data_IF_222957851794
#
_entry.id   IF_222957851794
#
_cell.length_a   1.000
_cell.length_b   1.000
_cell.length_c   1.000
_cell.angle_alpha   90.00
_cell.angle_beta   90.00
_cell.angle_gamma   90.00
#
_symmetry.space_group_name_H-M   'P 1'
#
loop_
_entity.id
_entity.type
_entity.pdbx_description
1 polymer ?
#
# COMPACT_ATOMS: atom_id res chain seq x y z
N UNK A 1 22.78 2.19 8.72
CA UNK A 1 22.36 2.14 7.38
C UNK A 1 20.71 1.38 8.02
N UNK A 2 20.59 1.14 9.08
CA UNK A 2 19.22 0.28 9.47
C UNK A 2 18.55 0.97 10.19
N UNK A 3 18.78 1.98 10.65
CA UNK A 3 17.77 2.81 11.45
C UNK A 3 16.61 3.74 10.69
N UNK A 4 17.39 4.10 9.69
CA UNK A 4 16.19 4.78 8.70
C UNK A 4 15.35 3.54 7.86
N UNK A 5 15.68 2.35 7.71
CA UNK A 5 14.72 0.97 6.61
C UNK A 5 13.72 1.30 8.07
N UNK A 6 13.65 0.80 9.07
CA UNK A 6 12.84 0.72 10.39
C UNK A 6 11.27 1.60 10.21
N UNK A 7 11.98 2.97 9.96
CA UNK A 7 11.26 4.23 9.79
C UNK A 7 10.09 4.49 8.89
N UNK A 8 10.69 4.09 7.71
CA UNK A 8 9.60 4.23 6.57
C UNK A 8 8.99 2.67 6.42
N UNK A 9 9.75 1.76 6.19
CA UNK A 9 9.22 0.08 6.13
C UNK A 9 7.51 0.36 6.23
N UNK A 10 7.18 0.85 7.47
CA UNK A 10 5.71 0.58 7.78
C UNK A 10 5.05 2.40 6.69
N UNK A 11 5.76 2.70 6.28
CA UNK A 11 4.95 3.58 5.38
C UNK A 11 4.80 2.91 4.03
N UNK A 12 6.18 2.55 3.39
CA UNK A 12 6.15 1.62 2.32
C UNK A 12 5.26 0.49 2.10
N UNK A 13 5.23 -0.14 3.51
CA UNK A 13 3.80 -1.40 3.52
C UNK A 13 2.78 -0.96 3.49
N UNK A 14 2.14 0.18 4.14
CA UNK A 14 1.17 0.64 3.82
C UNK A 14 0.50 1.09 2.77
N UNK A 15 1.35 1.95 1.93
CA UNK A 15 0.99 2.25 0.84
C UNK A 15 1.18 1.69 -0.39
N UNK A 16 1.83 0.43 -0.27
CA UNK A 16 1.82 -1.25 -1.37
C UNK A 16 0.13 -1.56 -0.93
N UNK A 17 0.15 -1.69 0.08
CA UNK A 17 -1.36 -2.26 0.48
C UNK A 17 -2.49 -1.29 0.11
N UNK A 18 -2.13 -0.29 -0.03
CA UNK A 18 -2.98 1.26 -0.80
C UNK A 18 -3.37 0.89 -1.55
N UNK A 19 -2.24 0.83 -2.35
CA UNK A 19 -2.29 0.79 -3.97
C UNK A 19 -2.96 -0.78 -4.25
N UNK A 20 -2.33 -1.36 -3.66
CA UNK A 20 -3.00 -2.74 -4.35
C UNK A 20 -4.51 -3.35 -4.02
N UNK A 21 -4.80 -2.29 -2.75
CA UNK A 21 -6.31 -1.92 -2.32
C UNK A 21 -7.47 -1.22 -3.63
N UNK A 22 -6.60 -0.05 -3.94
CA UNK A 22 -6.93 0.78 -4.73
C UNK A 22 -7.24 0.23 -5.91
N UNK A 23 -6.52 -0.48 -6.73
CA UNK A 23 -6.58 -1.18 -8.11
C UNK A 23 -7.68 -2.55 -7.83
N UNK A 24 -7.84 -3.08 -6.55
CA UNK A 24 -8.62 -4.25 -6.95
C UNK A 24 -10.05 -3.30 -6.76
N UNK A 25 -10.25 -2.26 -5.77
CA UNK A 25 -11.57 -1.64 -6.14
C UNK A 25 -11.50 -0.94 -7.19
N UNK A 26 -10.88 -0.24 -8.25
CA UNK A 26 -11.34 0.14 -9.44
C UNK A 26 -11.53 -0.90 -10.26
N UNK A 27 -11.08 -2.30 -10.19
CA UNK A 27 -10.93 -3.56 -11.24
C UNK A 27 -12.26 -3.74 -10.78
N UNK A 28 -12.91 -3.82 -9.75
CA UNK A 28 -14.34 -4.50 -9.11
C UNK A 28 -15.39 -2.99 -10.06
N UNK A 29 -15.12 -2.33 -9.61
CA UNK A 29 -16.07 -1.07 -9.68
C UNK A 29 -16.42 -1.19 -11.61
N UNK A 30 -15.28 -1.20 -12.10
CA UNK A 30 -15.08 -1.59 -13.99
C UNK A 30 -15.69 -3.05 -14.14
N UNK A 31 -15.84 -3.75 -13.32
CA UNK A 31 -16.36 -5.12 -14.11
C UNK A 31 -17.92 -5.23 -13.57
N UNK A 32 -18.26 -4.94 -12.63
CA UNK A 32 -19.58 -4.08 -12.38
C UNK A 32 -20.49 -3.37 -13.30
N UNK A 33 -19.62 -2.34 -13.79
CA UNK A 33 -20.09 -1.16 -14.92
C UNK A 33 -20.19 -2.40 -15.82
N UNK A 34 -19.29 -3.21 -16.43
CA UNK A 34 -19.20 -3.61 -17.37
C UNK A 34 -20.46 -4.38 -17.56
N UNK A 35 -20.52 -5.22 -16.57
CA UNK A 35 -21.43 -6.22 -16.13
C UNK A 35 -23.22 -5.45 -16.57
N UNK A 36 -23.28 -4.00 -15.71
CA UNK A 36 -24.50 -3.54 -15.75
C UNK A 36 -24.82 -3.17 -17.48
N UNK A 37 -23.88 -2.72 -18.19
CA UNK A 37 -23.79 -2.59 -19.88
C UNK A 37 -24.20 -3.39 -20.67
N UNK A 38 -23.59 -4.87 -20.05
CA UNK A 38 -24.01 -6.29 -20.90
C UNK A 38 -25.68 -6.63 -20.48
N UNK A 39 -26.12 -6.29 -19.30
CA UNK A 39 -27.05 -6.37 -18.81
C UNK A 39 -28.32 -5.56 -19.77
N UNK A 40 -28.18 -4.06 -19.74
CA UNK A 40 -28.92 -3.06 -20.00
C UNK A 40 -28.49 -3.02 -21.95
N UNK A 41 -27.80 -3.60 -22.54
CA UNK A 41 -27.37 -3.01 -24.24
C UNK A 41 -26.91 -4.45 -24.81
N UNK A 42 -26.77 -5.20 -24.14
CA UNK A 42 -26.16 -6.61 -24.60
C UNK A 42 -27.23 -7.27 -25.50
N UNK A 43 -26.38 -8.17 -26.65
CA UNK A 43 -27.55 -8.53 -27.62
C UNK A 43 -26.97 -9.90 -27.57
N UNK A 44 -27.61 -10.48 -27.78
CA UNK A 44 -27.05 -11.98 -27.71
C UNK A 44 -27.05 -12.68 -29.18
N UNK A 45 -26.16 -13.71 -29.32
CA UNK A 45 -26.06 -14.09 -31.33
C UNK A 45 -25.65 -15.11 -30.87
N UNK A 46 -25.62 -15.77 -32.09
CA UNK A 46 -25.07 -17.44 -32.41
C UNK A 46 -23.71 -17.29 -32.77
N UNK A 47 -22.78 -17.70 -32.68
CA UNK A 47 -21.51 -17.99 -33.10
C UNK A 47 -20.84 -19.04 -33.28
N UNK A 48 -20.32 -19.07 -34.46
CA UNK A 48 -19.68 -20.19 -34.91
C UNK A 48 -18.03 -20.60 -34.46
N UNK A 49 -17.74 -21.51 -33.75
CA UNK A 49 -16.33 -22.07 -33.47
C UNK A 49 -15.88 -21.73 -34.61
N UNK A 50 -14.50 -21.36 -35.15
CA UNK A 50 -13.63 -20.94 -36.04
C UNK A 50 -12.00 -22.37 -35.98
N UNK A 51 -11.79 -21.64 -34.61
CA UNK A 51 -10.70 -22.32 -34.13
C UNK A 51 -10.42 -22.40 -32.68
N UNK A 52 -9.57 -23.37 -32.45
CA UNK A 52 -9.34 -23.93 -30.67
C UNK A 52 -7.55 -23.87 -30.62
N UNK A 53 -7.48 -22.80 -29.24
CA UNK A 53 -6.17 -22.84 -29.72
C UNK A 53 -6.06 -22.89 -27.93
N UNK A 54 -4.51 -23.71 -27.33
CA UNK A 54 -4.16 -23.63 -26.01
C UNK A 54 -3.18 -22.78 -25.64
N UNK A 55 -2.97 -21.85 -24.98
CA UNK A 55 -2.00 -21.01 -24.59
C UNK A 55 -1.95 -21.63 -23.18
N UNK A 56 -0.50 -22.39 -23.31
CA UNK A 56 -0.39 -23.11 -22.28
C UNK A 56 0.36 -21.85 -21.09
N UNK A 57 0.75 -22.69 -19.74
CA UNK A 57 1.41 -22.16 -18.65
C UNK A 57 2.34 -21.55 -18.91
N UNK A 58 3.13 -20.49 -18.60
CA UNK A 58 4.53 -20.09 -18.15
C UNK A 58 4.61 -19.94 -16.86
N UNK A 59 5.69 -19.25 -16.50
CA UNK A 59 5.88 -19.27 -14.89
C UNK A 59 5.13 -18.47 -14.03
N UNK A 60 4.36 -17.83 -15.03
CA UNK A 60 3.15 -16.55 -13.88
C UNK A 60 1.99 -16.49 -14.61
N UNK A 61 1.68 -17.44 -15.49
CA UNK A 61 0.53 -17.86 -15.96
C UNK A 61 0.09 -18.76 -15.86
N UNK A 62 -2.07 -19.28 -15.61
CA UNK A 62 -1.75 -20.64 -15.86
C UNK A 62 -2.31 -20.60 -16.99
N UNK A 63 -2.68 -21.94 -17.88
CA UNK A 63 -3.19 -22.82 -18.71
C UNK A 63 -4.56 -21.81 -19.27
N UNK A 64 -4.56 -21.25 -20.55
CA UNK A 64 -5.78 -20.33 -21.39
C UNK A 64 -6.55 -21.37 -22.30
N UNK A 65 -7.74 -21.97 -22.33
CA UNK A 65 -8.19 -22.74 -23.67
C UNK A 65 -9.64 -21.43 -23.86
N UNK A 66 -8.66 -21.45 -25.25
CA UNK A 66 -9.12 -20.29 -25.84
C UNK A 66 -9.81 -20.55 -26.93
N UNK A 67 -10.99 -20.28 -27.32
CA UNK A 67 -12.31 -20.17 -28.61
C UNK A 67 -12.21 -19.26 -29.39
N UNK A 68 -11.66 -19.13 -30.64
CA UNK A 68 -12.21 -18.25 -31.93
C UNK A 68 -13.07 -18.40 -32.31
N UNK A 69 -13.87 -17.17 -32.41
CA UNK A 69 -15.65 -17.69 -33.18
C UNK A 69 -15.92 -16.73 -34.31
N UNK A 70 -16.94 -16.68 -35.23
CA UNK A 70 -17.75 -15.84 -35.89
C UNK A 70 -18.66 -15.87 -35.78
N UNK A 71 -19.54 -14.63 -36.05
CA UNK A 71 -20.96 -14.36 -35.61
C UNK A 71 -21.54 -13.51 -36.34
N UNK A 72 -22.71 -12.95 -36.56
CA UNK A 72 -23.08 -11.61 -37.23
C UNK A 72 -24.24 -11.23 -36.77
N UNK A 73 -23.62 -9.91 -36.28
CA UNK A 73 -24.75 -8.69 -36.28
C UNK A 73 -25.71 -8.44 -36.23
N UNK A 74 -26.95 -8.15 -35.86
CA UNK A 74 -28.42 -7.63 -35.74
C UNK A 74 -28.67 -6.58 -37.39
N UNK A 75 -27.11 -5.78 -37.49
CA UNK A 75 -26.91 -5.00 -38.58
C UNK A 75 -26.37 -6.04 -39.65
N UNK A 76 -26.13 -7.64 -39.54
CA UNK A 76 -25.51 -7.91 -40.82
C UNK A 76 -23.87 -7.84 -40.84
N UNK A 77 -23.38 -7.51 -40.34
CA UNK A 77 -22.07 -7.42 -40.40
C UNK A 77 -21.44 -8.67 -39.73
N UNK A 78 -20.32 -9.22 -40.16
CA UNK A 78 -19.75 -10.35 -39.57
C UNK A 78 -18.53 -9.78 -38.59
N UNK A 79 -18.75 -10.54 -37.07
CA UNK A 79 -17.35 -9.89 -36.50
C UNK A 79 -16.71 -11.38 -35.89
N UNK A 80 -15.15 -11.06 -36.05
CA UNK A 80 -15.03 -12.45 -35.51
C UNK A 80 -14.55 -11.81 -34.05
N UNK A 81 -14.46 -12.87 -33.10
CA UNK A 81 -14.31 -12.80 -32.07
C UNK A 81 -13.25 -13.97 -30.92
N UNK A 82 -12.71 -13.78 -29.89
CA UNK A 82 -11.98 -14.81 -29.46
C UNK A 82 -12.20 -14.67 -27.84
N UNK A 83 -12.77 -15.58 -26.88
CA UNK A 83 -12.68 -15.60 -25.73
C UNK A 83 -12.10 -16.90 -24.50
N UNK A 84 -11.79 -16.78 -23.74
CA UNK A 84 -11.23 -17.77 -23.01
C UNK A 84 -12.72 -18.95 -22.38
N UNK A 85 -13.10 -20.27 -22.58
CA UNK A 85 -13.70 -20.63 -21.78
C UNK A 85 -13.10 -21.63 -20.80
N UNK A 86 -13.92 -22.80 -20.16
CA UNK A 86 -13.60 -23.91 -18.79
C UNK A 86 -12.66 -24.95 -19.54
N UNK A 87 -11.93 -25.82 -19.14
CA UNK A 87 -11.35 -27.14 -19.76
C UNK A 87 -12.50 -27.93 -20.34
N UNK A 88 -13.80 -27.99 -19.35
CA UNK A 88 -14.69 -28.91 -19.88
C UNK A 88 -15.33 -28.47 -21.37
N UNK A 89 -15.44 -27.21 -20.93
CA UNK A 89 -16.22 -26.79 -22.38
C UNK A 89 -15.35 -26.76 -23.39
N UNK A 90 -14.26 -26.29 -23.65
CA UNK A 90 -13.14 -26.42 -24.48
C UNK A 90 -13.26 -27.78 -25.01
N UNK A 91 -13.00 -28.93 -24.28
CA UNK A 91 -12.66 -30.03 -24.94
C UNK A 91 -13.94 -30.84 -25.36
N UNK A 92 -15.42 -30.46 -24.76
CA UNK A 92 -16.84 -30.33 -25.64
C UNK A 92 -16.89 -29.82 -27.19
N UNK A 93 -16.18 -28.44 -27.69
CA UNK A 93 -16.33 -27.86 -28.24
C UNK A 93 -15.11 -28.20 -29.59
N UNK A 94 -15.99 -28.21 -30.83
CA UNK A 94 -15.03 -28.76 -32.38
C UNK A 94 -15.34 -27.18 -32.91
N UNK A 95 -14.48 -27.06 -34.04
CA UNK A 95 -14.51 -26.21 -35.31
C UNK A 95 -15.83 -26.48 -35.91
N UNK A 96 -16.52 -25.10 -36.13
CA UNK A 96 -18.37 -25.70 -36.77
C UNK A 96 -19.25 -25.84 -35.49
N UNK A 97 -18.67 -25.85 -34.26
CA UNK A 97 -19.70 -25.92 -33.19
C UNK A 97 -20.32 -24.53 -32.65
N UNK A 98 -21.61 -24.57 -32.60
CA UNK A 98 -22.07 -23.17 -31.81
C UNK A 98 -22.03 -22.89 -30.97
N UNK A 99 -21.72 -21.66 -30.71
CA UNK A 99 -21.66 -21.65 -29.30
C UNK A 99 -22.43 -19.80 -29.25
N UNK A 100 -22.75 -19.43 -27.55
CA UNK A 100 -23.62 -18.71 -27.45
C UNK A 100 -22.78 -17.05 -27.14
N UNK A 101 -23.20 -16.61 -28.07
CA UNK A 101 -22.02 -14.54 -27.41
C UNK A 101 -23.19 -13.53 -27.13
N UNK A 102 -22.53 -12.69 -26.68
CA UNK A 102 -23.09 -11.72 -25.93
C UNK A 102 -22.79 -10.32 -26.31
N UNK A 103 -22.32 -9.79 -26.97
CA UNK A 103 -22.14 -8.09 -27.76
C UNK A 103 -22.88 -7.27 -27.45
N UNK A 104 -21.80 -6.22 -27.30
CA UNK A 104 -22.52 -4.72 -26.75
C UNK A 104 -23.12 -4.35 -28.59
N UNK A 105 -24.02 -3.51 -28.48
CA UNK A 105 -24.33 -2.86 -30.08
C UNK A 105 -23.79 -1.91 -30.20
N UNK A 106 -23.05 -1.23 -29.91
CA UNK A 106 -22.37 -0.09 -30.07
C UNK A 106 -20.95 -0.54 -29.89
N UNK A 107 -20.14 -1.54 -29.31
CA UNK A 107 -19.15 -1.53 -29.78
C UNK A 107 -18.88 -3.40 -29.93
N UNK A 108 -19.88 -4.19 -31.22
CA UNK A 108 -19.80 -5.59 -31.40
C UNK A 108 -18.37 -6.12 -31.10
N UNK A 109 -17.16 -4.99 -31.36
CA UNK A 109 -15.78 -6.00 -30.68
C UNK A 109 -15.88 -6.26 -29.55
N UNK A 110 -16.65 -5.48 -28.89
CA UNK A 110 -16.67 -6.37 -27.12
C UNK A 110 -17.38 -6.81 -27.11
N UNK A 111 -17.14 -8.42 -26.59
CA UNK A 111 -18.12 -9.46 -26.76
C UNK A 111 -17.73 -10.10 -25.47
N UNK A 112 -18.77 -10.93 -25.23
CA UNK A 112 -18.21 -12.26 -24.27
C UNK A 112 -18.82 -13.84 -24.52
N UNK A 113 -18.23 -14.69 -24.45
CA UNK A 113 -18.99 -15.81 -24.29
C UNK A 113 -19.87 -16.47 -23.32
N UNK A 114 -21.40 -16.69 -23.96
CA UNK A 114 -22.39 -17.05 -22.80
C UNK A 114 -23.31 -16.18 -23.10
N UNK A 115 -24.52 -16.59 -22.58
CA UNK A 115 -26.04 -15.52 -22.86
C UNK A 115 -26.02 -14.85 -20.82
N UNK A 116 -25.40 -15.31 -19.94
CA UNK A 116 -24.99 -14.92 -18.44
C UNK A 116 -25.36 -13.96 -18.46
N UNK A 117 -24.78 -13.32 -17.59
CA UNK A 117 -23.89 -11.98 -16.62
C UNK A 117 -22.27 -12.93 -16.48
N UNK A 118 -21.25 -11.66 -16.20
CA UNK A 118 -19.91 -11.89 -15.99
C UNK A 118 -20.22 -12.99 -14.64
N UNK A 119 -18.62 -12.98 -14.44
CA UNK A 119 -18.15 -14.21 -13.51
C UNK A 119 -19.06 -13.71 -11.94
N UNK A 120 -19.41 -12.45 -11.85
CA UNK A 120 -19.70 -11.63 -10.59
C UNK A 120 -18.46 -11.79 -9.97
N UNK A 121 -17.26 -11.40 -10.29
CA UNK A 121 -15.83 -11.17 -9.79
C UNK A 121 -15.71 -9.94 -9.04
N UNK A 122 -16.84 -8.95 -9.74
CA UNK A 122 -16.57 -7.49 -9.11
C UNK A 122 -16.84 -7.34 -8.17
N UNK A 123 -17.88 -7.97 -7.81
CA UNK A 123 -18.58 -8.28 -6.38
C UNK A 123 -17.97 -8.34 -5.20
N UNK A 124 -17.30 -9.31 -5.71
CA UNK A 124 -16.09 -9.99 -4.79
C UNK A 124 -14.49 -9.25 -4.70
N UNK A 125 -14.34 -8.81 -5.56
CA UNK A 125 -13.12 -7.82 -5.56
C UNK A 125 -13.32 -6.45 -4.88
N UNK A 126 -14.84 -6.20 -4.89
CA UNK A 126 -14.70 -4.32 -4.44
C UNK A 126 -14.39 -4.87 -2.89
N UNK A 127 -15.25 -5.50 -2.29
CA UNK A 127 -15.25 -5.59 -0.84
C UNK A 127 -13.62 -5.80 0.11
N UNK A 128 -13.11 -6.48 -0.93
CA UNK A 128 -11.94 -7.01 -0.66
C UNK A 128 -10.63 -5.82 -1.14
N UNK A 129 -10.74 -5.31 -1.85
CA UNK A 129 -10.34 -3.64 -2.15
C UNK A 129 -10.24 -2.43 -1.81
N UNK A 130 -11.36 -2.50 -1.35
CA UNK A 130 -11.95 -1.18 0.13
C UNK A 130 -11.26 -1.60 1.24
N UNK A 131 -11.17 -2.90 1.43
CA UNK A 131 -10.73 -3.66 3.01
C UNK A 131 -9.12 -2.93 2.84
N UNK A 132 -8.56 -3.56 2.13
CA UNK A 132 -7.21 -3.30 1.61
C UNK A 132 -6.08 -1.99 1.79
N UNK A 133 -7.48 -1.08 0.80
CA UNK A 133 -7.45 0.54 0.95
C UNK A 133 -7.47 0.87 2.23
N UNK A 134 -8.58 0.35 2.96
CA UNK A 134 -8.48 1.20 4.32
C UNK A 134 -7.71 0.95 5.45
N UNK A 135 -7.39 -0.47 5.60
CA UNK A 135 -5.94 -0.82 6.06
C UNK A 135 -4.74 -0.04 5.79
N UNK A 136 -4.31 -0.33 4.10
CA UNK A 136 -3.25 0.64 4.07
C UNK A 136 -3.20 2.14 4.10
N UNK A 137 -4.30 2.78 3.60
CA UNK A 137 -4.26 3.95 4.26
C UNK A 137 -4.48 4.10 5.56
N UNK A 138 -5.05 3.36 6.61
CA UNK A 138 -4.87 3.37 8.10
C UNK A 138 -3.51 3.43 8.35
N UNK A 139 -2.69 2.53 8.00
CA UNK A 139 -1.60 2.42 8.42
C UNK A 139 -0.38 4.00 7.94
N UNK A 140 -0.89 4.11 6.57
CA UNK A 140 0.15 5.43 5.94
C UNK A 140 -0.46 6.60 6.87
N UNK A 141 -1.59 6.90 7.48
CA UNK A 141 -2.35 8.30 8.25
C UNK A 141 -1.33 8.01 9.42
N UNK A 142 -1.93 6.76 10.05
CA UNK A 142 -1.04 6.92 11.66
C UNK A 142 0.28 6.83 11.76
N UNK A 143 1.31 6.28 10.37
CA UNK A 143 2.70 6.59 10.97
C UNK A 143 3.24 7.71 10.40
N UNK A 144 2.62 8.84 9.17
CA UNK A 144 2.48 10.21 8.38
C UNK A 144 2.16 11.44 9.76
N UNK A 145 1.34 10.69 10.37
CA UNK A 145 0.87 11.20 11.77
C UNK A 145 1.79 11.80 12.77
N UNK A 146 2.40 10.49 12.98
CA UNK A 146 3.49 10.24 14.38
C UNK A 146 4.61 10.99 13.91
N UNK A 147 4.99 10.71 12.28
CA UNK A 147 6.40 11.42 11.69
C UNK A 147 6.75 12.95 11.99
N UNK A 148 4.66 13.07 11.86
CA UNK A 148 4.52 14.82 11.32
C UNK A 148 4.60 15.54 13.13
N UNK A 149 4.31 14.58 13.85
CA UNK A 149 4.04 15.16 15.48
C UNK A 149 5.57 15.03 15.78
N UNK A 150 6.17 13.76 15.48
CA UNK A 150 7.87 14.01 15.89
C UNK A 150 8.63 15.40 15.39
N UNK A 151 8.00 15.64 14.30
CA UNK A 151 9.08 16.75 13.94
C UNK A 151 8.51 17.63 14.28
N UNK A 152 7.26 17.74 14.57
CA UNK A 152 7.08 19.61 15.17
C UNK A 152 7.67 19.01 16.44
N UNK A 153 7.77 18.23 17.15
CA UNK A 153 8.19 18.90 18.92
C UNK A 153 9.87 18.39 18.30
N UNK A 154 10.72 17.99 17.49
CA UNK A 154 11.59 18.47 17.24
C UNK A 154 11.73 20.34 17.20
N UNK A 155 11.46 20.23 15.94
CA UNK A 155 11.25 22.35 15.67
C UNK A 155 10.76 23.13 16.46
N UNK A 156 9.42 22.66 17.20
CA UNK A 156 8.76 23.83 18.07
C UNK A 156 8.72 23.24 19.88
N UNK A 157 9.11 22.16 19.83
CA UNK A 157 9.13 21.66 21.34
C UNK A 157 10.36 22.35 22.45
N UNK A 158 9.76 22.80 23.62
CA UNK A 158 10.76 23.37 24.57
C UNK A 158 12.03 21.96 24.94
N UNK A 159 13.11 22.45 24.89
CA UNK A 159 14.00 21.81 24.65
C UNK A 159 14.62 22.05 26.63
N UNK A 160 14.41 20.74 27.73
CA UNK A 160 15.53 20.42 29.15
C UNK A 160 15.76 19.25 28.53
N UNK A 161 16.59 18.92 30.08
CA UNK A 161 17.23 17.75 30.12
C UNK A 161 16.85 16.67 31.29
N UNK A 162 16.51 15.35 30.60
CA UNK A 162 15.79 14.40 31.02
C UNK A 162 16.58 13.44 32.43
N UNK A 163 16.63 13.12 33.26
CA UNK A 163 17.53 12.02 33.74
C UNK A 163 17.28 10.45 33.28
N UNK A 164 17.67 9.71 33.09
CA UNK A 164 17.23 7.85 32.49
C UNK A 164 16.92 7.62 34.02
N UNK A 165 16.10 6.64 33.84
CA UNK A 165 15.06 5.73 34.90
C UNK A 165 16.15 4.44 35.09
N UNK A 166 15.39 3.68 33.95
CA UNK A 166 16.08 2.94 33.22
C UNK A 166 15.67 2.47 32.22
N UNK A 167 16.51 1.68 31.19
CA UNK A 167 16.50 0.68 29.92
C UNK A 167 15.64 -0.89 30.19
N UNK A 168 14.85 -0.36 29.01
CA UNK A 168 13.84 -2.04 29.40
C UNK A 168 13.35 -2.25 28.02
N UNK A 169 14.01 -3.47 27.54
CA UNK A 169 13.82 -4.61 26.77
C UNK A 169 12.09 -4.05 26.41
N UNK A 170 11.68 -3.57 24.70
CA UNK A 170 10.67 -3.78 24.10
C UNK A 170 10.06 -5.56 23.87
N UNK A 171 8.78 -5.49 23.74
CA UNK A 171 8.58 -6.73 23.50
C UNK A 171 8.81 -6.88 21.71
N UNK A 172 8.62 -5.84 20.97
CA UNK A 172 9.00 -5.87 19.50
C UNK A 172 10.25 -6.27 19.40
N UNK A 173 10.86 -7.40 18.42
CA UNK A 173 12.10 -7.60 17.58
C UNK A 173 12.06 -7.11 16.23
N UNK A 174 12.84 -6.25 15.41
CA UNK A 174 13.32 -6.20 14.30
C UNK A 174 14.10 -6.97 13.67
N UNK A 175 13.97 -7.32 12.78
CA UNK A 175 14.65 -8.77 12.13
C UNK A 175 15.79 -9.25 13.12
N UNK A 176 14.90 -9.64 14.07
CA UNK A 176 14.97 -10.57 15.36
C UNK A 176 15.80 -10.35 16.17
N UNK A 177 16.50 -8.79 16.26
CA UNK A 177 16.89 -7.85 16.95
C UNK A 177 15.95 -7.35 17.82
N UNK A 178 15.91 -7.27 19.54
CA UNK A 178 15.14 -6.95 20.21
C UNK A 178 15.60 -5.70 20.27
N UNK A 179 14.36 -4.67 20.52
CA UNK A 179 14.24 -3.29 20.81
C UNK A 179 13.86 -2.58 21.80
N UNK A 180 14.52 -1.37 22.50
CA UNK A 180 14.40 -1.68 23.92
C UNK A 180 14.03 0.50 24.04
N UNK A 181 13.54 0.86 25.25
CA UNK A 181 12.94 1.97 25.46
C UNK A 181 13.91 2.31 26.61
N UNK A 182 14.36 4.13 26.55
CA UNK A 182 15.06 4.56 27.83
C UNK A 182 13.73 5.07 28.49
N UNK A 183 13.29 5.05 29.78
CA UNK A 183 12.41 5.42 30.60
C UNK A 183 13.47 6.49 31.24
N UNK A 184 12.34 7.52 31.11
CA UNK A 184 13.51 9.05 31.53
C UNK A 184 12.48 9.81 32.65
N UNK A 185 13.11 10.88 33.33
CA UNK A 185 11.96 11.74 34.05
C UNK A 185 12.73 12.67 33.88
N UNK A 186 12.02 13.84 33.79
CA UNK A 186 11.96 15.56 33.19
C UNK A 186 11.17 16.27 34.19
N UNK A 187 11.45 17.71 33.84
CA UNK A 187 11.11 18.70 34.60
C UNK A 187 10.44 19.59 33.23
N UNK A 188 9.03 20.18 33.96
CA UNK A 188 8.21 20.87 32.70
C UNK A 188 8.45 22.33 32.87
N UNK A 189 8.28 23.66 32.34
CA UNK A 189 8.36 24.72 32.20
C UNK A 189 7.80 25.11 33.87
N UNK A 190 7.07 24.49 34.62
CA UNK A 190 6.63 25.04 35.61
C UNK A 190 7.07 24.05 36.67
N UNK A 191 7.97 23.16 36.66
CA UNK A 191 8.55 22.56 37.50
C UNK A 191 7.68 21.07 38.06
N UNK A 192 6.56 21.02 37.00
CA UNK A 192 6.44 19.37 37.52
C UNK A 192 7.02 18.27 36.92
N UNK A 193 7.24 17.34 37.82
CA UNK A 193 7.89 15.98 37.17
C UNK A 193 7.40 15.41 36.44
N UNK A 194 7.95 15.14 35.18
CA UNK A 194 7.26 13.81 34.24
C UNK A 194 8.15 12.62 34.03
N UNK A 195 7.60 11.53 33.61
CA UNK A 195 7.85 9.74 33.79
C UNK A 195 7.73 9.42 32.57
N UNK A 196 8.49 9.29 31.52
CA UNK A 196 7.96 8.30 29.93
C UNK A 196 9.13 7.61 29.58
N UNK A 197 8.47 7.33 28.21
CA UNK A 197 9.68 6.53 27.67
C UNK A 197 9.92 6.65 26.23
N UNK A 198 10.85 6.68 25.99
CA UNK A 198 11.75 7.13 24.23
C UNK A 198 10.53 6.47 23.52
N UNK A 199 11.05 6.44 22.21
CA UNK A 199 10.40 6.23 20.84
C UNK A 199 11.17 5.01 21.05
N UNK A 200 11.08 3.70 20.29
CA UNK A 200 12.15 2.15 20.25
C UNK A 200 13.46 2.32 19.80
N UNK A 201 14.64 2.07 20.24
CA UNK A 201 15.76 2.48 20.07
C UNK A 201 16.43 1.05 19.77
N UNK A 202 17.25 0.82 18.69
CA UNK A 202 18.13 -0.57 18.60
C UNK A 202 19.18 -0.21 19.71
N UNK A 203 19.36 -1.39 19.78
CA UNK A 203 20.59 -2.08 21.06
C UNK A 203 21.61 -1.17 21.31
N UNK A 204 22.13 -0.82 19.80
CA UNK A 204 23.54 -0.13 19.99
C UNK A 204 23.24 1.62 20.07
N UNK A 205 21.99 1.84 20.36
CA UNK A 205 21.54 3.53 20.44
C UNK A 205 20.82 3.40 22.35
N UNK A 206 20.21 2.04 22.65
CA UNK A 206 19.88 2.02 23.79
C UNK A 206 20.52 1.88 25.07
N UNK A 207 21.89 1.22 24.25
CA UNK A 207 22.68 0.94 25.70
C UNK A 207 23.94 1.37 25.56
N UNK A 208 23.71 2.86 25.20
CA UNK A 208 24.98 3.87 25.32
C UNK A 208 24.36 4.78 26.59
N UNK A 209 22.77 4.60 26.98
CA UNK A 209 22.38 4.97 28.15
C UNK A 209 22.35 4.21 29.15
N UNK A 210 22.63 4.59 30.44
CA UNK A 210 22.78 3.98 31.72
C UNK A 210 21.58 5.15 32.89
N UNK A 211 21.07 4.45 33.91
CA UNK A 211 20.38 5.04 35.16
C UNK A 211 21.18 5.73 35.55
N UNK A 212 21.12 6.81 35.63
CA UNK A 212 21.60 8.16 36.50
C UNK A 212 22.03 9.02 35.36
N UNK A 213 22.15 8.59 33.76
CA UNK A 213 22.62 9.64 32.92
C UNK A 213 21.56 10.55 32.17
N UNK A 214 21.69 11.71 32.18
CA UNK A 214 20.86 12.60 31.84
C UNK A 214 21.82 12.89 30.37
N UNK A 215 20.43 13.00 29.55
CA UNK A 215 20.05 13.50 27.97
C UNK A 215 18.82 14.49 28.16
N UNK A 216 19.01 15.44 26.53
CA UNK A 216 18.27 16.16 25.98
C UNK A 216 16.91 15.43 25.92
N UNK A 217 15.96 16.43 25.83
CA UNK A 217 14.25 15.90 25.91
C UNK A 217 13.64 17.24 25.35
N UNK A 218 12.99 17.21 24.68
CA UNK A 218 11.83 18.09 23.81
C UNK A 218 10.67 17.88 24.12
N UNK A 219 9.48 18.86 24.71
CA UNK A 219 8.65 18.76 25.07
C UNK A 219 7.94 19.96 24.43
N UNK A 220 6.42 19.45 24.29
CA UNK A 220 5.52 20.54 24.22
C UNK A 220 4.52 21.22 25.67
N UNK A 221 5.13 22.08 25.68
CA UNK A 221 4.54 23.68 26.58
C UNK A 221 2.83 23.17 26.68
N UNK A 222 1.83 22.90 25.79
CA UNK A 222 0.56 23.32 25.67
C UNK A 222 0.32 21.89 26.37
N UNK A 223 1.07 20.56 25.85
CA UNK A 223 1.08 19.18 26.96
C UNK A 223 2.37 18.71 27.40
N UNK A 224 2.81 18.94 28.19
CA UNK A 224 4.14 18.60 29.04
C UNK A 224 4.17 16.99 28.78
N UNK A 225 2.96 16.07 28.80
CA UNK A 225 3.61 14.46 29.04
C UNK A 225 3.83 14.24 27.43
N UNK A 226 3.47 15.01 26.44
CA UNK A 226 4.32 14.81 25.13
C UNK A 226 5.32 14.95 25.04
N UNK A 227 6.71 14.11 24.88
CA UNK A 227 8.07 14.82 25.00
C UNK A 227 8.74 13.73 24.12
N UNK A 228 9.95 13.57 23.40
CA UNK A 228 10.67 13.58 23.04
C UNK A 228 12.09 13.32 23.50
N UNK A 229 12.77 12.19 23.51
CA UNK A 229 13.73 12.10 23.78
C UNK A 229 14.94 11.80 22.53
N UNK A 230 15.70 13.18 22.54
CA UNK A 230 16.48 13.18 21.95
C UNK A 230 17.88 12.42 21.65
N UNK A 231 18.39 12.08 20.85
CA UNK A 231 19.36 10.85 20.07
C UNK A 231 20.18 11.32 19.15
N UNK A 232 21.38 11.15 18.87
CA UNK A 232 22.20 11.80 18.21
C UNK A 232 21.60 11.44 16.63
N UNK A 233 21.16 10.43 16.31
CA UNK A 233 20.33 9.55 14.99
C UNK A 233 19.38 11.11 14.74
N UNK A 234 18.68 11.74 15.94
CA UNK A 234 17.83 12.80 15.34
C UNK A 234 18.39 13.85 15.13
N UNK A 235 19.40 14.29 15.84
CA UNK A 235 20.15 15.68 16.09
C UNK A 235 21.19 15.57 14.85
N UNK A 236 21.84 14.58 13.81
CA UNK A 236 22.61 14.46 12.54
C UNK A 236 21.73 15.05 11.29
N UNK A 237 20.49 15.24 11.60
CA UNK A 237 19.82 15.81 10.60
C UNK A 237 19.66 17.32 10.91
N UNK A 238 19.78 18.29 11.67
CA UNK A 238 20.19 19.36 11.49
C UNK A 238 21.59 20.35 11.01
N UNK A 239 22.03 19.31 11.72
CA UNK A 239 23.65 19.35 11.18
C UNK A 239 23.88 19.55 9.89
N UNK A 240 23.18 18.46 9.06
CA UNK A 240 23.38 18.64 7.56
C UNK A 240 22.92 19.72 6.15
N UNK A 241 21.27 19.97 7.29
CA UNK A 241 20.91 21.02 6.47
C UNK A 241 21.40 22.61 6.48
N UNK A 242 22.47 22.98 7.93
CA UNK A 242 22.80 24.08 7.76
C UNK A 242 24.15 24.15 7.31
N UNK A 243 25.01 23.33 6.97
CA UNK A 243 26.05 23.28 6.33
C UNK A 243 26.23 23.80 4.59
N UNK A 244 24.95 24.08 4.09
CA UNK A 244 24.59 23.97 2.53
C UNK A 244 24.56 25.25 2.52
N UNK A 245 24.91 26.51 3.18
CA UNK A 245 24.46 27.43 2.83
C UNK A 245 25.21 28.90 3.53
N UNK A 246 26.38 28.78 3.15
CA UNK A 246 27.88 29.38 3.06
C UNK A 246 29.24 29.43 2.30
N UNK A 247 29.15 29.02 1.28
CA UNK A 247 30.47 29.39 0.84
C UNK A 247 30.75 30.40 -0.34
N UNK A 248 31.34 31.21 0.60
CA UNK A 248 31.85 32.41 -0.23
C UNK A 248 33.26 31.42 -1.34
N UNK A 249 32.62 31.76 -2.71
CA UNK A 249 34.23 31.54 -3.94
C UNK A 249 34.83 32.91 -3.86
N UNK A 250 36.23 32.54 -3.28
CA UNK A 250 37.05 33.51 -3.52
C UNK A 250 36.81 34.06 -4.82
N UNK A 251 36.91 35.15 -5.44
CA UNK A 251 37.51 35.92 -6.40
C UNK A 251 39.18 35.46 -6.60
N UNK A 252 38.89 34.82 -8.08
CA UNK A 252 40.66 34.74 -8.78
C UNK A 252 40.16 36.39 -9.62
N UNK A 253 41.05 36.29 -9.14
CA UNK A 253 42.06 37.79 -10.67
C UNK A 253 43.13 37.10 -11.14
#
# INVERSE_FOLDING_TARGET
MNALFGKYFWFLFGGIWLAVGLGLTKGGIDEIGNERRYRAEGRVARATVIDKSLQRADREHSTRYLVKYRFTTEDGRPVTGSGAVDVHEWEALREGSPITVTYLANAPETQRIGASGGSGGGWVMLPIGLFFAAAGGGIVYWTGRRLAHDRRLMRTGTLTHGTVVKVIPSSVSVNRVPQWYVVYRYQDHIGRTHETRSRMLAPSAAHTWQPGDTGPVRFDRANPEDSLWVTAVNIGREATAVDGEDDPRPDRD
#
